data_IF_150934080599
#
_entry.id   IF_150934080599
#
_cell.length_a   1.000
_cell.length_b   1.000
_cell.length_c   1.000
_cell.angle_alpha   90.00
_cell.angle_beta   90.00
_cell.angle_gamma   90.00
#
_symmetry.space_group_name_H-M   'P 1'
#
loop_
_entity.id
_entity.type
_entity.pdbx_description
1 polymer ?
#
# COMPACT_ATOMS: atom_id res chain seq x y z
N UNK A 1 2.17 -2.40 24.95
CA UNK A 1 3.41 -2.25 24.11
C UNK A 1 2.95 -3.57 23.33
N UNK A 2 2.99 -3.49 21.72
CA UNK A 2 2.94 -4.81 20.92
C UNK A 2 4.38 -5.63 21.08
N UNK A 3 4.42 -6.46 21.22
CA UNK A 3 5.42 -7.60 20.78
C UNK A 3 6.17 -7.22 18.84
N UNK A 4 7.27 -7.64 18.89
CA UNK A 4 7.74 -7.38 17.38
C UNK A 4 7.23 -8.76 16.74
N UNK A 5 7.26 -8.71 15.76
CA UNK A 5 6.57 -9.76 15.30
C UNK A 5 7.38 -10.05 13.55
N UNK A 6 8.04 -11.24 13.13
CA UNK A 6 8.46 -11.90 12.56
C UNK A 6 7.31 -11.07 10.55
N UNK A 7 7.66 -10.48 10.34
CA UNK A 7 6.97 -9.21 9.30
C UNK A 7 6.33 -10.87 8.10
N UNK A 8 8.05 -11.50 7.45
CA UNK A 8 7.71 -12.30 6.44
C UNK A 8 6.76 -13.34 7.17
N UNK A 9 6.93 -14.30 8.00
CA UNK A 9 6.12 -15.16 8.50
C UNK A 9 4.73 -14.75 8.64
N UNK A 10 4.42 -13.01 9.16
CA UNK A 10 3.03 -12.51 9.25
C UNK A 10 2.23 -12.47 7.92
N UNK A 11 3.16 -12.50 6.35
CA UNK A 11 3.20 -11.76 5.26
C UNK A 11 2.13 -13.36 4.34
N UNK A 12 3.12 -14.57 4.68
CA UNK A 12 3.03 -15.30 3.91
C UNK A 12 1.33 -16.43 5.04
N UNK A 13 2.00 -16.09 6.42
CA UNK A 13 0.12 -16.74 7.10
C UNK A 13 -1.30 -15.92 6.56
N UNK A 14 -1.10 -14.58 6.30
CA UNK A 14 -2.05 -13.93 6.00
C UNK A 14 -1.97 -13.67 4.24
N UNK A 15 -1.15 -14.15 3.40
CA UNK A 15 -1.19 -14.27 1.99
C UNK A 15 -2.33 -14.68 1.23
N UNK A 16 -3.58 -15.82 1.93
CA UNK A 16 -4.87 -15.76 1.33
C UNK A 16 -5.66 -14.35 1.10
N UNK A 17 -5.28 -13.63 2.49
CA UNK A 17 -6.07 -12.88 2.30
C UNK A 17 -5.78 -11.55 1.53
N UNK A 18 -4.12 -11.30 1.01
CA UNK A 18 -3.93 -10.25 0.71
C UNK A 18 -4.24 -10.06 -0.97
N UNK A 19 -5.21 -10.76 -1.71
CA UNK A 19 -5.98 -10.97 -2.97
C UNK A 19 -7.02 -10.75 -3.13
N UNK A 20 -7.63 -10.65 -3.63
CA UNK A 20 -9.47 -11.01 -4.02
C UNK A 20 -10.09 -11.81 -3.76
N UNK A 21 -11.22 -11.52 -2.80
CA UNK A 21 -11.82 -10.39 -2.57
C UNK A 21 -11.64 -9.86 -1.84
N UNK A 22 -10.56 -9.44 -0.86
CA UNK A 22 -10.23 -9.18 0.65
C UNK A 22 -8.86 -7.86 0.12
N UNK A 23 -7.73 -8.53 -0.80
CA UNK A 23 -6.82 -7.80 -0.90
C UNK A 23 -6.00 -6.68 -0.23
N UNK A 24 -5.93 -6.20 0.90
CA UNK A 24 -5.56 -5.79 2.27
C UNK A 24 -5.40 -6.35 3.68
N UNK A 25 -4.98 -6.25 4.29
CA UNK A 25 -4.80 -6.56 5.82
C UNK A 25 -4.21 -5.77 6.64
N UNK A 26 -4.87 -4.87 7.85
CA UNK A 26 -4.21 -4.35 8.91
C UNK A 26 -3.30 -4.86 9.51
N UNK A 27 -2.17 -4.99 10.17
CA UNK A 27 -1.42 -5.87 10.82
C UNK A 27 -1.48 -5.42 12.31
N UNK A 28 -1.99 -4.30 12.87
CA UNK A 28 -2.41 -3.67 14.29
C UNK A 28 -3.74 -3.46 14.00
N UNK A 29 -4.99 -3.26 15.06
CA UNK A 29 -6.18 -3.12 15.00
C UNK A 29 -6.15 -1.90 16.14
N UNK A 30 -6.84 -0.69 16.06
CA UNK A 30 -6.98 0.11 17.10
C UNK A 30 -6.05 0.90 17.54
N UNK A 31 -4.75 1.31 16.37
CA UNK A 31 -3.52 2.28 17.08
C UNK A 31 -3.29 3.30 16.12
N UNK A 32 -2.71 4.10 16.58
CA UNK A 32 -2.25 5.55 15.74
C UNK A 32 -2.64 5.61 14.12
N UNK A 33 -1.51 4.57 14.10
CA UNK A 33 -0.48 4.25 12.80
C UNK A 33 -1.82 3.24 12.25
N UNK A 34 -1.77 3.20 11.12
CA UNK A 34 -2.91 2.28 9.82
C UNK A 34 -1.51 1.71 9.45
N UNK A 35 -0.97 0.37 9.82
CA UNK A 35 0.15 -0.36 9.18
C UNK A 35 -0.78 -1.49 8.07
N UNK A 36 -0.71 -1.01 7.30
CA UNK A 36 -1.27 -2.47 6.35
C UNK A 36 -0.46 -3.25 5.14
N UNK A 37 -0.75 -4.16 5.43
CA UNK A 37 -0.51 -5.13 3.67
C UNK A 37 -1.16 -5.41 2.96
N UNK A 38 -0.92 -4.99 1.66
CA UNK A 38 -1.82 -4.98 0.58
C UNK A 38 -1.20 -5.64 -0.71
N UNK A 39 -2.14 -6.68 -0.84
CA UNK A 39 -1.68 -7.56 -1.72
C UNK A 39 -2.35 -6.82 -3.52
N UNK A 40 -1.97 -7.94 -4.81
CA UNK A 40 -2.72 -7.57 -6.00
C UNK A 40 -2.99 -9.26 -6.67
N UNK A 41 -3.97 -9.44 -7.64
CA UNK A 41 -4.29 -7.86 -8.18
C UNK A 41 -5.45 -7.18 -7.54
N UNK A 42 -5.36 -5.93 -7.87
CA UNK A 42 -6.15 -4.63 -7.37
C UNK A 42 -5.90 -3.85 -8.51
N UNK A 43 -6.53 -3.29 -9.84
CA UNK A 43 -7.13 -1.79 -9.79
C UNK A 43 -8.00 -1.05 -9.72
N UNK A 44 -7.90 0.24 -9.39
CA UNK A 44 -9.19 1.03 -9.04
C UNK A 44 -8.64 2.17 -9.44
N UNK A 45 -10.35 3.10 -9.92
CA UNK A 45 -10.57 3.83 -11.12
C UNK A 45 -10.56 5.45 -10.05
N UNK A 46 -10.69 5.27 -8.96
CA UNK A 46 -11.02 6.36 -7.74
C UNK A 46 -9.64 7.09 -7.19
N UNK A 47 -9.53 8.22 -7.16
CA UNK A 47 -8.87 8.80 -6.16
C UNK A 47 -8.65 8.99 -4.72
N UNK A 48 -8.11 8.52 -3.99
CA UNK A 48 -8.25 8.87 -2.75
C UNK A 48 -7.41 10.17 -2.30
N UNK A 49 -7.50 11.14 -1.21
CA UNK A 49 -6.65 12.06 -0.67
C UNK A 49 -6.52 11.89 0.89
N UNK A 50 -5.03 11.56 1.19
CA UNK A 50 -4.96 11.76 2.37
C UNK A 50 -4.78 13.05 2.79
N UNK A 51 -5.08 13.68 4.48
CA UNK A 51 -4.80 14.90 5.13
C UNK A 51 -3.32 14.06 5.84
N UNK A 52 -2.66 13.38 5.85
CA UNK A 52 -1.43 12.61 6.11
C UNK A 52 -0.71 12.69 5.11
N UNK A 53 0.89 12.24 5.54
CA UNK A 53 1.68 11.51 4.34
C UNK A 53 1.53 9.99 4.17
N UNK A 54 1.35 9.55 3.37
CA UNK A 54 1.37 7.53 2.91
C UNK A 54 2.74 7.41 2.77
N UNK A 55 3.34 6.30 3.41
CA UNK A 55 4.17 5.71 3.62
C UNK A 55 4.39 4.45 2.46
N UNK A 56 4.93 4.06 1.27
CA UNK A 56 5.42 2.59 0.73
C UNK A 56 6.31 2.43 0.79
N UNK A 57 6.19 0.87 1.12
CA UNK A 57 7.30 0.08 0.52
C UNK A 57 6.88 -1.49 -0.06
N UNK A 58 7.32 -1.30 -1.39
CA UNK A 58 6.80 -2.50 -2.18
C UNK A 58 7.75 -3.60 -1.84
N UNK A 59 7.11 -4.53 -1.58
CA UNK A 59 7.97 -6.17 -0.72
C UNK A 59 8.19 -6.89 -2.17
N UNK A 60 7.25 -7.30 -2.62
CA UNK A 60 7.28 -8.54 -4.11
C UNK A 60 6.61 -7.55 -4.93
N UNK A 61 7.41 -8.02 -6.41
CA UNK A 61 6.32 -7.40 -7.66
C UNK A 61 6.54 -5.67 -7.39
N UNK A 62 6.28 -5.39 -8.97
CA UNK A 62 5.96 -3.74 -8.98
C UNK A 62 4.68 -3.25 -8.48
N UNK A 63 4.31 -1.92 -8.30
CA UNK A 63 2.83 -1.31 -8.71
C UNK A 63 3.45 0.30 -9.54
N UNK A 64 2.07 0.54 -9.73
CA UNK A 64 1.75 2.01 -10.38
C UNK A 64 1.31 2.84 -9.60
N UNK A 65 1.37 3.68 -8.95
CA UNK A 65 0.88 4.96 -8.41
C UNK A 65 0.48 6.17 -9.22
N UNK A 66 -0.68 5.92 -9.71
CA UNK A 66 -1.57 7.28 -10.29
C UNK A 66 -1.58 8.13 -9.52
N UNK A 67 -1.17 9.57 -9.57
CA UNK A 67 -1.30 10.44 -9.06
C UNK A 67 -2.19 12.03 -9.47
N UNK A 68 -2.55 12.71 -9.03
CA UNK A 68 -2.85 14.12 -9.70
C UNK A 68 -1.72 15.08 -9.31
N UNK A 69 -0.76 15.53 -10.16
CA UNK A 69 -0.09 16.96 -9.79
C UNK A 69 -0.48 17.67 -10.82
N UNK A 70 0.04 19.20 -10.32
CA UNK A 70 0.08 20.50 -10.47
C UNK A 70 -1.65 20.25 -11.83
N UNK A 71 -2.65 19.65 -11.45
CA UNK A 71 -3.67 19.68 -11.96
C UNK A 71 -3.48 18.64 -13.19
N UNK A 72 -2.64 17.69 -13.74
CA UNK A 72 -2.22 16.79 -14.67
C UNK A 72 -2.23 15.36 -14.08
N UNK A 73 -2.43 14.49 -14.59
CA UNK A 73 -2.41 12.81 -14.52
C UNK A 73 -0.57 12.51 -14.77
N UNK A 74 -0.24 11.78 -13.68
CA UNK A 74 1.09 10.92 -13.91
C UNK A 74 1.19 9.96 -13.16
N UNK A 75 1.52 9.36 -13.73
CA UNK A 75 2.11 7.58 -12.97
C UNK A 75 3.29 7.58 -12.53
N UNK A 76 3.71 7.28 -10.91
CA UNK A 76 5.16 6.63 -10.19
C UNK A 76 4.70 5.25 -10.25
N UNK A 77 6.33 5.04 -10.72
CA UNK A 77 6.70 3.03 -10.52
C UNK A 77 7.40 3.21 -9.31
N UNK A 78 6.35 2.55 -8.46
CA UNK A 78 7.35 1.67 -7.52
C UNK A 78 7.84 0.36 -7.80
N UNK A 79 8.79 -0.09 -7.58
CA UNK A 79 9.32 -1.15 -7.96
C UNK A 79 9.64 -1.86 -6.95
N UNK A 80 9.87 -3.12 -7.01
CA UNK A 80 10.19 -4.40 -5.83
C UNK A 80 11.47 -3.97 -5.24
N UNK A 81 11.28 -3.87 -3.80
CA UNK A 81 12.51 -2.98 -2.58
C UNK A 81 12.12 -1.88 -2.90
N UNK A 82 11.41 -1.00 -3.49
CA UNK A 82 11.56 0.25 -3.43
C UNK A 82 10.51 1.18 -2.30
N UNK A 83 10.74 1.83 -1.76
CA UNK A 83 10.08 2.86 -0.64
C UNK A 83 9.49 4.26 -1.31
N UNK A 84 8.53 4.35 -0.77
CA UNK A 84 8.01 6.21 -1.28
C UNK A 84 7.39 6.68 -0.37
N UNK A 85 7.55 8.18 -0.42
CA UNK A 85 6.62 8.96 1.00
C UNK A 85 5.73 9.69 -0.33
N UNK A 86 4.79 9.73 0.05
CA UNK A 86 3.16 10.71 -0.99
C UNK A 86 3.31 11.87 0.02
N UNK A 87 3.52 12.96 -0.46
CA UNK A 87 2.93 14.09 0.60
C UNK A 87 1.09 14.22 0.84
N UNK A 88 0.60 15.12 1.86
CA UNK A 88 -0.54 15.05 1.87
C UNK A 88 -1.00 15.52 1.01
N UNK A 89 -2.30 15.06 0.82
CA UNK A 89 -3.50 16.04 -0.24
C UNK A 89 -3.11 15.63 -1.62
N UNK A 90 -2.16 14.75 -1.90
CA UNK A 90 -2.02 14.24 -3.40
C UNK A 90 -3.07 13.28 -3.71
N UNK A 91 -3.81 14.03 -5.11
CA UNK A 91 -4.89 12.69 -5.09
C UNK A 91 -3.94 11.53 -5.79
N UNK A 92 -4.37 10.25 -5.37
CA UNK A 92 -3.72 9.00 -5.75
C UNK A 92 -4.48 7.79 -5.64
N UNK A 93 -4.05 7.00 -6.82
CA UNK A 93 -5.64 5.39 -7.48
C UNK A 93 -3.96 4.41 -7.34
N UNK A 94 -4.04 3.71 -6.47
CA UNK A 94 -3.06 2.90 -6.71
C UNK A 94 -3.36 1.68 -7.32
N UNK A 95 -2.52 1.30 -8.22
CA UNK A 95 -2.67 -0.11 -9.36
C UNK A 95 -1.75 -1.07 -8.95
N UNK A 96 -2.06 -2.25 -8.35
CA UNK A 96 -1.41 -3.34 -7.90
C UNK A 96 -1.38 -4.85 -8.89
N UNK A 97 -0.82 -5.15 -9.38
CA UNK A 97 -0.54 -6.58 -9.98
C UNK A 97 -0.67 -7.96 -9.36
N UNK A 98 -0.85 -9.06 -10.27
CA UNK A 98 -1.08 -10.04 -9.78
C UNK A 98 0.27 -10.43 -8.74
N UNK A 99 0.13 -11.44 -7.58
CA UNK A 99 1.22 -11.61 -6.69
C UNK A 99 2.32 -10.64 -6.30
N UNK A 100 1.72 -9.41 -6.30
CA UNK A 100 2.15 -8.47 -5.58
C UNK A 100 2.46 -8.61 -4.25
N UNK A 101 2.70 -7.77 -3.30
CA UNK A 101 2.97 -7.24 -1.80
C UNK A 101 3.58 -5.96 -1.50
N UNK A 102 2.90 -5.19 -0.62
CA UNK A 102 3.06 -3.88 -0.46
C UNK A 102 2.89 -3.63 1.07
N UNK A 103 3.69 -2.76 1.67
CA UNK A 103 3.60 -2.10 2.99
C UNK A 103 2.90 -0.45 2.82
N UNK A 104 2.34 -0.08 3.19
CA UNK A 104 1.29 0.79 3.64
C UNK A 104 1.36 1.30 5.49
N UNK A 105 1.97 2.49 5.27
CA UNK A 105 1.64 3.47 6.68
C UNK A 105 1.05 4.61 6.84
N UNK A 106 -0.16 4.62 7.15
CA UNK A 106 -0.55 6.57 7.09
C UNK A 106 -1.18 6.50 8.52
N UNK A 107 -2.33 7.61 9.03
CA UNK A 107 -2.83 8.16 9.84
C UNK A 107 -4.15 8.70 9.67
#
# INVERSE_FOLDING_TARGET
MLPPINFKNWIDENRHLLKPPVGNKVVYENTEFIIMVVGGPNTRKDYHIDEGEEFFYQLEGDMILRIIENAKPKDINIDEGEIFLLPPRVPHSPQRFENTIGLVVER
#
